data_IF_695965258833
#
_entry.id   IF_695965258833
#
_cell.length_a   1.000
_cell.length_b   1.000
_cell.length_c   1.000
_cell.angle_alpha   90.00
_cell.angle_beta   90.00
_cell.angle_gamma   90.00
#
_symmetry.space_group_name_H-M   'P 1'
#
loop_
_entity.id
_entity.type
_entity.pdbx_description
1 polymer ?
#
# COMPACT_ATOMS: atom_id res chain seq x y z
N UNK A 1 24.50 -2.85 60.80
CA UNK A 1 23.84 -3.56 59.87
C UNK A 1 22.96 -2.95 59.19
N UNK A 2 23.32 -3.05 58.16
CA UNK A 2 22.91 -1.74 57.42
C UNK A 2 22.14 -2.26 56.29
N UNK A 3 21.00 -1.63 55.67
CA UNK A 3 20.04 -2.83 54.47
C UNK A 3 20.64 -2.58 53.43
N UNK A 4 20.42 -4.02 52.71
CA UNK A 4 20.73 -4.48 51.41
C UNK A 4 19.41 -3.98 50.81
N UNK A 5 19.30 -3.02 49.90
CA UNK A 5 17.91 -2.52 49.43
C UNK A 5 18.96 -1.81 48.27
N UNK A 6 19.89 -2.29 47.22
CA UNK A 6 20.38 -2.74 45.71
C UNK A 6 19.28 -2.86 45.16
N UNK A 7 18.42 -2.05 44.57
CA UNK A 7 17.18 -2.85 43.44
C UNK A 7 17.64 -3.48 42.31
N UNK A 8 18.04 -4.84 42.89
CA UNK A 8 18.63 -5.62 41.70
C UNK A 8 17.06 -6.10 40.57
N UNK A 9 16.26 -4.73 40.07
CA UNK A 9 15.39 -5.05 39.49
C UNK A 9 16.20 -5.03 38.02
N UNK A 10 16.98 -6.08 37.70
CA UNK A 10 17.62 -6.66 36.10
C UNK A 10 15.93 -6.91 35.66
N UNK A 11 15.45 -6.67 35.00
CA UNK A 11 13.90 -6.91 34.62
C UNK A 11 14.25 -8.29 33.68
N UNK A 12 14.06 -9.38 34.41
CA UNK A 12 14.02 -10.41 33.61
C UNK A 12 13.15 -10.45 32.62
N UNK A 13 14.20 -10.34 31.18
CA UNK A 13 13.71 -10.26 30.09
C UNK A 13 13.01 -11.64 30.05
N UNK A 14 11.61 -11.91 29.71
CA UNK A 14 10.77 -12.55 29.50
C UNK A 14 10.53 -12.66 28.32
N UNK A 15 11.52 -14.50 27.74
CA UNK A 15 11.99 -14.69 26.45
C UNK A 15 10.33 -14.96 26.12
N UNK A 16 9.40 -15.20 26.13
CA UNK A 16 8.10 -15.26 25.59
C UNK A 16 7.52 -14.09 25.64
N UNK A 17 8.08 -12.74 26.12
CA UNK A 17 7.29 -11.42 25.38
C UNK A 17 7.96 -10.79 24.54
N UNK A 18 9.85 -11.25 24.48
CA UNK A 18 10.54 -10.63 23.53
C UNK A 18 10.18 -11.74 22.34
N UNK A 19 9.91 -13.12 22.32
CA UNK A 19 9.80 -13.76 20.83
C UNK A 19 8.21 -13.48 20.49
N UNK A 20 7.27 -12.80 20.98
CA UNK A 20 5.96 -12.22 20.45
C UNK A 20 6.06 -11.04 19.93
N UNK A 21 7.15 -10.51 20.64
CA UNK A 21 7.52 -8.89 20.20
C UNK A 21 8.21 -9.09 18.80
N UNK A 22 9.23 -10.53 18.41
CA UNK A 22 9.96 -10.26 17.22
C UNK A 22 9.03 -10.89 16.70
N UNK A 23 7.79 -11.60 16.43
CA UNK A 23 6.91 -12.22 15.73
C UNK A 23 6.06 -10.86 15.23
N UNK A 24 5.92 -9.73 16.19
CA UNK A 24 4.72 -8.71 15.75
C UNK A 24 5.54 -8.19 15.05
N UNK A 25 6.64 -7.93 15.00
CA UNK A 25 7.95 -7.14 14.21
C UNK A 25 7.89 -8.04 12.82
N UNK A 26 7.99 -9.00 12.51
CA UNK A 26 8.07 -9.39 11.50
C UNK A 26 6.93 -9.74 10.56
N UNK A 27 5.91 -9.75 11.58
CA UNK A 27 4.37 -9.51 10.90
C UNK A 27 3.99 -8.04 9.90
N UNK A 28 4.84 -7.20 10.98
CA UNK A 28 4.63 -5.87 10.36
C UNK A 28 5.64 -5.45 9.10
N UNK A 29 6.58 -6.19 9.07
CA UNK A 29 7.70 -6.43 7.91
C UNK A 29 6.92 -6.66 6.85
N UNK A 30 6.31 -7.78 6.77
CA UNK A 30 5.67 -8.51 5.64
C UNK A 30 4.43 -7.92 5.12
N UNK A 31 3.75 -6.97 5.97
CA UNK A 31 2.46 -6.47 5.46
C UNK A 31 2.24 -5.16 5.11
N UNK A 32 3.73 -4.10 5.29
CA UNK A 32 4.29 -3.00 5.04
C UNK A 32 4.90 -3.64 3.46
N UNK A 33 5.45 -4.96 3.40
CA UNK A 33 6.10 -5.64 2.14
C UNK A 33 5.06 -5.42 0.76
N UNK A 34 3.67 -5.88 1.33
CA UNK A 34 2.50 -5.87 0.56
C UNK A 34 2.15 -4.84 -0.35
N UNK A 35 2.14 -3.48 0.88
CA UNK A 35 1.91 -2.31 0.64
C UNK A 35 2.87 -1.56 -0.78
N UNK A 36 3.97 -1.89 -0.17
CA UNK A 36 5.18 -1.39 -0.80
C UNK A 36 4.92 -2.04 -2.17
N UNK A 37 4.88 -3.00 -2.45
CA UNK A 37 4.41 -3.88 -3.83
C UNK A 37 3.22 -3.23 -4.41
N UNK A 38 2.16 -2.97 -4.10
CA UNK A 38 1.45 -2.14 -4.07
C UNK A 38 1.40 -0.74 -4.60
N UNK A 39 2.29 -0.60 -4.65
CA UNK A 39 3.01 0.92 -4.57
C UNK A 39 2.29 2.04 -4.03
N UNK A 40 1.96 1.68 -2.02
CA UNK A 40 1.53 2.51 -1.50
C UNK A 40 2.34 2.39 -0.85
N UNK A 41 3.56 3.53 -1.07
CA UNK A 41 4.48 3.57 -0.27
C UNK A 41 3.86 4.47 1.02
N UNK A 42 3.22 5.15 1.10
CA UNK A 42 2.66 5.63 2.45
C UNK A 42 2.56 4.91 3.28
N UNK A 43 1.39 3.91 2.79
CA UNK A 43 0.87 2.55 3.96
C UNK A 43 2.63 1.94 4.00
N UNK A 44 2.89 1.31 3.38
CA UNK A 44 4.43 0.59 3.68
C UNK A 44 4.99 1.49 4.93
N UNK A 45 5.51 3.09 4.71
CA UNK A 45 5.88 3.52 5.86
C UNK A 45 5.24 3.84 6.76
N UNK A 46 4.27 3.66 7.31
CA UNK A 46 3.36 3.87 7.93
C UNK A 46 3.84 2.40 8.99
N UNK A 47 3.42 1.15 8.41
CA UNK A 47 3.32 0.02 9.18
C UNK A 47 4.80 -0.24 9.27
N UNK A 48 5.64 -0.27 9.18
CA UNK A 48 7.37 -0.34 9.28
C UNK A 48 7.49 0.63 10.02
N UNK A 49 7.19 1.86 10.20
CA UNK A 49 7.37 3.06 11.97
C UNK A 49 6.85 2.20 12.96
N UNK A 50 5.36 1.41 12.86
CA UNK A 50 4.98 0.66 14.04
C UNK A 50 5.74 -0.49 14.61
N UNK A 51 6.75 -1.07 13.71
CA UNK A 51 7.83 -1.78 13.93
C UNK A 51 8.88 -1.65 14.59
N UNK A 52 9.46 0.34 14.00
CA UNK A 52 10.19 1.14 14.64
C UNK A 52 9.39 1.38 16.28
N UNK A 53 8.36 0.89 16.51
CA UNK A 53 7.71 1.62 17.57
C UNK A 53 8.03 0.22 18.57
N UNK A 54 8.17 -1.04 18.34
CA UNK A 54 8.52 -2.08 18.91
C UNK A 54 10.27 -2.37 19.24
N UNK A 55 10.97 -2.06 18.35
CA UNK A 55 12.50 -1.96 18.23
C UNK A 55 13.14 -0.73 17.34
N UNK A 56 13.57 0.09 18.19
CA UNK A 56 13.69 1.57 17.59
C UNK A 56 15.04 1.46 16.29
N UNK A 57 15.83 0.73 16.76
CA UNK A 57 17.11 0.48 16.05
C UNK A 57 17.06 -0.73 15.20
N UNK A 58 15.63 -1.61 14.86
CA UNK A 58 15.37 -2.76 14.33
C UNK A 58 15.98 -2.31 12.35
N UNK A 59 17.14 -3.02 11.96
CA UNK A 59 17.67 -2.63 10.56
C UNK A 59 16.83 -2.81 9.23
N UNK A 60 16.33 -4.00 9.08
CA UNK A 60 15.17 -3.86 8.01
C UNK A 60 14.13 -3.30 8.07
N UNK A 61 13.56 -2.63 9.44
CA UNK A 61 12.31 -1.78 9.00
C UNK A 61 12.66 -0.39 8.59
N UNK A 62 14.22 0.11 9.35
CA UNK A 62 14.65 1.36 8.59
C UNK A 62 14.77 1.47 6.75
N UNK A 63 15.97 0.47 6.63
CA UNK A 63 16.46 0.13 5.00
C UNK A 63 14.81 -0.22 4.46
N UNK A 64 13.62 -0.35 4.65
CA UNK A 64 12.47 -0.70 3.98
C UNK A 64 12.06 1.11 3.88
N UNK A 65 11.89 1.40 4.91
CA UNK A 65 11.37 2.88 5.52
C UNK A 65 12.24 4.00 4.69
N UNK A 66 13.32 3.91 4.52
CA UNK A 66 14.34 4.61 3.17
C UNK A 66 13.92 4.47 1.90
N UNK A 67 14.15 2.81 1.39
CA UNK A 67 13.68 2.89 0.41
C UNK A 67 12.37 3.10 -0.42
N UNK A 68 11.28 2.72 0.46
CA UNK A 68 9.98 3.83 0.62
C UNK A 68 9.97 5.46 -0.07
N UNK A 69 10.97 5.73 0.93
CA UNK A 69 11.04 7.48 0.71
C UNK A 69 11.32 7.72 -0.92
N UNK A 70 12.91 6.77 -0.77
CA UNK A 70 13.06 7.00 -2.40
C UNK A 70 12.17 6.96 -3.20
N UNK A 71 10.90 6.09 -3.12
CA UNK A 71 10.49 5.59 -4.37
C UNK A 71 9.13 7.11 -4.50
N UNK A 72 8.99 7.21 -3.33
CA UNK A 72 8.26 8.55 -2.99
C UNK A 72 8.83 9.58 -4.16
N UNK A 73 9.96 9.85 -3.64
CA UNK A 73 10.66 11.23 -4.41
C UNK A 73 10.88 10.99 -5.57
N UNK A 74 11.39 9.38 -6.36
CA UNK A 74 11.22 9.04 -7.88
C UNK A 74 9.45 9.22 -8.23
N UNK A 75 8.87 9.20 -7.84
CA UNK A 75 7.48 8.94 -8.56
C UNK A 75 7.12 10.94 -8.37
N UNK A 76 7.31 11.47 -7.41
CA UNK A 76 7.38 12.97 -6.99
C UNK A 76 7.90 13.51 -8.44
N UNK A 77 8.90 13.04 -8.45
CA UNK A 77 9.89 13.84 -9.58
C UNK A 77 9.25 13.27 -11.42
N UNK A 78 8.71 12.13 -11.37
CA UNK A 78 8.26 11.75 -12.50
C UNK A 78 6.96 12.40 -12.47
N UNK A 79 6.33 12.83 -11.60
CA UNK A 79 4.78 13.52 -11.69
C UNK A 79 5.18 15.30 -12.12
N UNK A 80 6.34 15.79 -11.51
CA UNK A 80 6.83 17.08 -12.02
C UNK A 80 7.16 17.38 -13.56
N UNK A 81 8.02 15.99 -13.78
CA UNK A 81 8.16 16.22 -15.34
C UNK A 81 6.87 16.21 -16.19
N UNK A 82 6.11 15.13 -15.87
CA UNK A 82 5.22 14.85 -16.42
C UNK A 82 4.06 16.36 -16.31
N UNK A 83 3.87 17.33 -15.27
CA UNK A 83 3.35 18.18 -15.33
C UNK A 83 3.75 19.47 -16.21
N UNK A 84 5.60 19.30 -16.50
CA UNK A 84 6.04 20.51 -16.76
C UNK A 84 5.89 19.90 -18.88
N UNK A 85 5.99 19.15 -18.87
CA UNK A 85 5.29 18.43 -20.39
C UNK A 85 3.72 18.41 -20.41
N UNK A 86 2.99 18.46 -19.65
CA UNK A 86 1.48 18.64 -20.18
C UNK A 86 1.23 20.15 -20.06
N UNK A 87 2.44 20.86 -19.80
CA UNK A 87 2.46 22.47 -19.16
C UNK A 87 2.53 22.98 -20.99
N UNK A 88 3.86 22.28 -21.20
CA UNK A 88 4.26 22.38 -22.90
C UNK A 88 3.08 21.80 -23.90
N UNK A 89 2.85 20.63 -24.06
CA UNK A 89 1.73 20.35 -24.37
C UNK A 89 0.61 21.28 -24.74
N UNK A 90 -0.05 21.87 -23.59
CA UNK A 90 -1.26 22.97 -23.56
C UNK A 90 -0.67 24.46 -24.42
N UNK A 91 0.51 24.90 -24.47
CA UNK A 91 1.13 25.98 -25.03
C UNK A 91 0.99 25.47 -25.96
N UNK A 92 1.59 24.33 -26.79
CA UNK A 92 1.56 24.15 -28.63
C UNK A 92 -0.16 23.62 -28.87
N UNK A 93 -0.73 24.33 -27.87
CA UNK A 93 -2.42 23.69 -28.18
C UNK A 93 -2.74 22.11 -28.23
N UNK A 94 -1.57 21.58 -28.27
CA UNK A 94 -2.33 19.86 -27.81
C UNK A 94 -3.14 19.72 -26.99
N UNK A 95 -4.52 20.03 -27.18
CA UNK A 95 -5.38 19.72 -25.41
C UNK A 95 -5.91 18.84 -25.07
N UNK A 96 -6.20 17.44 -25.60
CA UNK A 96 -6.03 16.37 -25.50
C UNK A 96 -5.30 15.42 -24.72
N UNK A 97 -3.32 15.90 -25.16
CA UNK A 97 -2.61 15.19 -24.97
C UNK A 97 -2.30 16.05 -23.54
N UNK A 98 -2.30 17.26 -23.44
CA UNK A 98 -1.72 18.23 -22.38
C UNK A 98 -2.68 17.69 -21.32
N UNK A 99 -4.29 17.70 -21.36
CA UNK A 99 -5.04 16.93 -20.11
C UNK A 99 -4.73 15.50 -20.01
N UNK A 100 -4.26 14.46 -20.74
CA UNK A 100 -3.41 13.27 -20.20
C UNK A 100 -2.60 13.16 -19.33
N UNK A 101 -1.51 14.24 -19.70
CA UNK A 101 -0.22 14.30 -19.26
C UNK A 101 -0.43 15.01 -17.50
N UNK A 102 -1.33 16.30 -17.63
CA UNK A 102 -1.44 16.39 -16.86
C UNK A 102 -2.51 15.98 -15.47
N UNK A 103 -3.09 15.05 -15.98
CA UNK A 103 -3.98 14.20 -15.42
C UNK A 103 -3.25 13.18 -14.81
N UNK A 104 -2.38 12.36 -15.59
CA UNK A 104 -1.11 11.58 -14.77
C UNK A 104 -0.54 12.62 -13.45
N UNK A 105 0.42 13.54 -13.88
CA UNK A 105 0.84 14.24 -13.21
C UNK A 105 0.37 14.85 -11.57
N UNK A 106 -1.07 14.73 -11.35
CA UNK A 106 -1.86 14.97 -10.69
C UNK A 106 -1.56 13.54 -9.61
N UNK A 107 -2.09 12.62 -10.63
CA UNK A 107 -1.63 11.03 -10.13
C UNK A 107 -0.57 10.74 -9.36
N UNK A 108 0.10 11.41 -9.68
CA UNK A 108 1.37 10.85 -9.85
C UNK A 108 2.37 11.89 -7.78
N UNK A 109 1.01 12.73 -7.83
CA UNK A 109 1.71 13.73 -6.82
C UNK A 109 2.33 15.52 -6.99
N UNK A 110 2.03 15.64 -8.23
CA UNK A 110 2.71 16.76 -8.94
C UNK A 110 2.14 17.92 -8.40
N UNK A 111 2.36 19.20 -8.23
CA UNK A 111 1.56 20.55 -7.36
C UNK A 111 0.59 20.40 -8.19
N UNK A 112 -0.56 20.15 -7.41
CA UNK A 112 -1.94 20.14 -7.75
C UNK A 112 -2.56 21.05 -8.21
N UNK A 113 -2.47 22.54 -7.57
CA UNK A 113 -3.38 23.20 -8.11
C UNK A 113 -2.68 24.31 -9.25
N UNK A 114 -1.15 23.74 -9.52
CA UNK A 114 -1.02 24.31 -10.94
C UNK A 114 -1.46 23.25 -11.61
N UNK A 115 -1.29 22.12 -12.12
CA UNK A 115 -1.89 21.40 -13.00
C UNK A 115 -3.58 21.64 -13.15
N UNK A 116 -4.19 21.86 -12.10
CA UNK A 116 -5.83 22.19 -12.07
C UNK A 116 -5.85 24.02 -12.82
N UNK A 117 -5.45 24.71 -12.19
CA UNK A 117 -5.34 25.71 -12.90
C UNK A 117 -5.17 25.93 -14.45
N UNK A 118 -4.28 24.58 -15.17
CA UNK A 118 -4.08 24.62 -16.74
C UNK A 118 -4.76 23.67 -16.97
N UNK A 119 -5.56 23.00 -16.66
CA UNK A 119 -6.95 21.74 -16.90
C UNK A 119 -7.92 22.61 -16.69
N UNK A 120 -8.37 23.73 -15.88
CA UNK A 120 -9.62 24.64 -15.97
C UNK A 120 -9.70 25.51 -17.00
N UNK A 121 -8.17 26.53 -17.21
CA UNK A 121 -8.16 27.01 -18.75
C UNK A 121 -8.48 25.99 -20.05
N UNK A 122 -8.26 24.78 -20.11
CA UNK A 122 -8.42 24.07 -21.04
C UNK A 122 -9.70 23.68 -21.59
N UNK A 123 -10.51 23.55 -20.23
CA UNK A 123 -11.71 23.56 -20.23
C UNK A 123 -12.63 24.59 -21.11
N UNK A 124 -11.91 25.78 -20.46
CA UNK A 124 -12.66 26.83 -20.87
C UNK A 124 -12.57 27.08 -22.34
N UNK A 125 -11.39 26.91 -22.75
CA UNK A 125 -10.91 26.99 -24.37
C UNK A 125 -11.73 26.04 -25.06
N UNK A 126 -11.98 24.98 -24.19
CA UNK A 126 -12.96 23.39 -25.37
C UNK A 126 -14.50 24.24 -25.23
N UNK A 127 -15.03 25.04 -24.16
CA UNK A 127 -16.17 25.03 -24.78
C UNK A 127 -16.47 26.20 -25.33
N UNK A 128 -15.54 27.17 -25.87
CA UNK A 128 -15.51 28.80 -26.37
C UNK A 128 -15.51 27.92 -27.57
N UNK A 129 -14.94 26.79 -28.31
CA UNK A 129 -14.93 26.49 -29.88
C UNK A 129 -16.03 25.36 -29.85
N UNK A 130 -16.52 24.72 -28.60
CA UNK A 130 -17.69 24.03 -28.60
C UNK A 130 -18.93 25.10 -29.12
N UNK A 131 -19.37 25.96 -28.22
CA UNK A 131 -19.96 27.18 -28.45
C UNK A 131 -19.90 28.14 -30.08
N UNK A 132 -18.99 27.90 -30.56
CA UNK A 132 -18.76 28.61 -31.98
C UNK A 132 -19.01 27.73 -33.14
N UNK A 133 -18.58 26.43 -32.81
CA UNK A 133 -18.84 25.49 -34.02
C UNK A 133 -20.72 25.21 -33.80
N UNK A 134 -21.13 25.25 -32.83
CA UNK A 134 -22.21 24.99 -32.98
C UNK A 134 -23.52 25.79 -34.41
N UNK A 135 -23.53 25.22 -35.01
CA UNK A 135 -24.34 25.59 -36.27
C UNK A 135 -25.83 26.47 -35.86
N UNK A 136 -25.47 27.69 -35.96
CA UNK A 136 -26.77 28.79 -35.75
C UNK A 136 -28.33 28.11 -36.72
N UNK A 137 -28.70 27.31 -36.02
CA UNK A 137 -29.80 26.99 -36.70
C UNK A 137 -30.27 28.55 -37.07
N UNK A 138 -30.32 29.14 -38.42
CA UNK A 138 -30.82 30.02 -39.12
C UNK A 138 -32.32 29.52 -38.98
N UNK A 139 -33.55 29.99 -37.55
CA UNK A 139 -34.25 29.65 -37.64
C UNK A 139 -35.00 31.55 -38.10
N UNK A 140 -35.34 31.14 -39.20
CA UNK A 140 -36.09 32.20 -39.84
C UNK A 140 -37.92 32.14 -38.89
N UNK A 141 -38.24 33.15 -37.96
CA UNK A 141 -39.20 33.41 -37.39
C UNK A 141 -39.80 34.65 -37.71
N UNK A 142 -40.36 34.86 -38.81
CA UNK A 142 -40.96 36.22 -39.21
C UNK A 142 -41.07 37.19 -38.21
N UNK A 143 -40.94 38.22 -38.46
CA UNK A 143 -41.33 40.22 -37.74
C UNK A 143 -42.22 39.89 -37.17
N UNK A 144 -42.67 40.47 -35.92
CA UNK A 144 -43.41 41.11 -35.51
C UNK A 144 -43.26 41.10 -34.14
N UNK A 145 -43.14 43.16 -34.22
CA UNK A 145 -43.11 44.24 -33.40
C UNK A 145 -42.38 44.16 -31.71
N UNK A 146 -42.35 45.46 -30.82
CA UNK A 146 -42.03 45.60 -29.85
C UNK A 146 -41.79 45.55 -28.41
N UNK A 147 -41.37 46.31 -27.69
CA UNK A 147 -41.63 46.91 -26.19
C UNK A 147 -42.05 45.90 -25.48
N UNK A 148 -41.43 45.40 -23.81
CA UNK A 148 -40.88 47.14 -23.00
C UNK A 148 -39.80 46.30 -22.23
N UNK A 149 -39.54 47.43 -21.54
CA UNK A 149 -38.48 47.70 -19.94
C UNK A 149 -37.83 46.84 -19.75
N UNK A 150 -36.59 47.40 -18.99
CA UNK A 150 -35.71 47.26 -18.34
C UNK A 150 -35.95 46.99 -17.21
N UNK A 151 -35.25 46.15 -16.20
CA UNK A 151 -34.63 46.09 -14.70
C UNK A 151 -33.66 45.25 -14.94
N UNK A 152 -32.31 45.33 -14.65
CA UNK A 152 -31.86 46.30 -13.29
C UNK A 152 -30.58 45.35 -12.53
N UNK A 153 -29.53 44.91 -12.71
CA UNK A 153 -28.47 45.33 -12.21
C UNK A 153 -28.81 44.17 -10.75
N UNK A 154 -28.22 43.49 -10.30
CA UNK A 154 -26.91 43.83 -9.32
C UNK A 154 -25.81 42.21 -8.99
N UNK A 155 -25.13 42.23 -9.39
CA UNK A 155 -23.72 41.56 -8.64
C UNK A 155 -23.84 41.86 -7.05
N UNK A 156 -23.53 40.64 -5.88
CA UNK A 156 -22.95 40.76 -4.90
C UNK A 156 -22.82 39.58 -4.59
N UNK A 157 -21.71 38.65 -4.16
CA UNK A 157 -20.75 38.58 -3.14
C UNK A 157 -20.89 37.80 -1.64
N UNK A 158 -20.52 36.45 -1.45
CA UNK A 158 -20.77 35.86 -0.33
C UNK A 158 -19.41 34.69 0.02
N UNK A 159 -18.67 34.94 0.65
CA UNK A 159 -17.52 34.08 0.91
C UNK A 159 -18.09 32.79 1.99
N UNK A 160 -18.14 31.75 1.73
CA UNK A 160 -17.15 30.87 2.83
C UNK A 160 -16.60 29.46 2.56
N UNK A 161 -14.78 29.42 2.37
CA UNK A 161 -13.91 28.92 3.88
C UNK A 161 -14.34 28.04 4.12
N UNK A 162 -14.53 26.86 3.75
CA UNK A 162 -13.70 25.27 4.92
C UNK A 162 -12.69 25.03 4.43
N UNK A 163 -11.36 25.84 5.45
CA UNK A 163 -9.92 25.33 5.45
C UNK A 163 -10.00 23.71 6.71
N UNK A 164 -9.70 22.49 6.06
CA UNK A 164 -9.81 21.39 6.93
C UNK A 164 -8.32 20.63 6.36
N UNK A 165 -7.00 21.14 6.97
CA UNK A 165 -5.90 20.61 7.52
C UNK A 165 -6.21 19.12 7.14
N UNK A 166 -4.91 18.90 6.20
CA UNK A 166 -3.79 17.95 6.62
C UNK A 166 -2.66 18.44 6.48
N UNK A 167 -2.23 19.22 7.83
CA UNK A 167 -0.98 19.11 8.09
C UNK A 167 -0.38 18.03 8.80
N UNK A 168 0.28 16.81 8.78
CA UNK A 168 1.34 16.49 9.77
C UNK A 168 2.54 15.90 9.07
N UNK A 169 3.75 15.96 8.43
CA UNK A 169 4.61 14.86 8.57
C UNK A 169 6.22 15.97 7.99
N UNK A 170 5.91 16.70 8.27
CA UNK A 170 7.15 17.81 7.76
C UNK A 170 7.61 18.96 9.29
N UNK A 171 7.82 18.56 10.33
CA UNK A 171 7.93 18.61 11.44
C UNK A 171 8.80 17.60 12.28
N UNK A 172 9.11 16.77 11.93
CA UNK A 172 10.18 15.84 12.93
C UNK A 172 11.35 15.11 12.55
N UNK A 173 12.31 16.12 12.39
CA UNK A 173 14.14 15.34 12.11
C UNK A 173 14.58 16.58 12.24
N UNK A 174 15.66 16.96 13.75
CA UNK A 174 16.34 18.19 13.10
C UNK A 174 17.36 18.27 12.92
N UNK A 175 17.81 19.26 11.84
CA UNK A 175 18.87 19.31 11.10
C UNK A 175 19.61 18.72 11.92
N UNK A 176 20.35 17.82 11.52
CA UNK A 176 22.18 17.22 11.89
C UNK A 176 22.91 18.08 11.00
N UNK A 177 23.65 19.50 11.79
CA UNK A 177 24.71 19.94 11.15
C UNK A 177 26.03 19.00 10.97
N UNK A 178 25.59 18.93 9.83
CA UNK A 178 26.79 18.35 8.50
C UNK A 178 28.43 18.64 9.25
N UNK A 179 29.19 17.46 10.09
CA UNK A 179 30.36 17.58 10.58
C UNK A 179 31.33 17.79 9.37
N UNK A 180 32.19 18.73 8.79
CA UNK A 180 33.14 18.58 8.04
C UNK A 180 33.63 17.00 7.65
N UNK A 181 33.73 16.80 6.31
CA UNK A 181 34.18 15.37 6.01
C UNK A 181 35.83 15.27 6.42
N UNK A 182 36.31 14.20 7.20
CA UNK A 182 37.25 13.43 7.22
C UNK A 182 37.55 12.37 6.51
N UNK A 183 38.52 12.79 5.23
CA UNK A 183 38.98 11.63 4.51
C UNK A 183 40.12 10.56 5.14
N UNK A 184 39.13 9.88 5.93
CA UNK A 184 40.17 8.33 6.07
C UNK A 184 39.09 7.55 7.09
N UNK A 185 37.80 7.64 6.66
CA UNK A 185 37.16 6.77 7.44
C UNK A 185 36.64 5.13 6.31
N UNK A 186 36.68 3.84 6.56
CA UNK A 186 36.51 2.90 5.96
C UNK A 186 35.08 2.97 5.72
N UNK A 187 34.73 2.60 4.03
CA UNK A 187 33.40 2.66 3.88
C UNK A 187 32.87 1.55 4.38
N UNK A 188 32.05 1.58 5.52
CA UNK A 188 31.09 0.64 5.89
C UNK A 188 30.53 0.88 4.63
N UNK A 189 30.12 -0.75 3.76
CA UNK A 189 29.35 -1.23 2.92
C UNK A 189 27.69 -1.24 3.77
N UNK A 190 27.33 -0.23 3.69
CA UNK A 190 25.91 -0.08 4.13
C UNK A 190 25.04 -1.65 2.98
N UNK A 191 25.10 -2.91 3.59
CA UNK A 191 24.47 -3.56 3.41
C UNK A 191 23.27 -3.26 3.04
N UNK A 192 23.13 -3.00 1.92
CA UNK A 192 21.44 -2.76 1.35
C UNK A 192 20.84 -3.78 1.51
N UNK A 193 20.07 -4.05 2.50
CA UNK A 193 18.97 -5.18 2.66
C UNK A 193 18.21 -5.20 1.41
N UNK A 194 19.02 -6.58 0.52
CA UNK A 194 17.72 -6.57 -0.47
C UNK A 194 16.44 -6.51 0.00
N UNK A 195 15.19 -5.95 -0.78
CA UNK A 195 13.74 -6.20 -0.11
C UNK A 195 13.97 -7.73 -0.66
N UNK A 196 12.91 -8.23 0.09
CA UNK A 196 12.86 -9.94 -0.07
C UNK A 196 12.09 -10.04 -1.43
N UNK A 197 12.29 -11.28 -2.05
CA UNK A 197 12.03 -11.13 -3.17
C UNK A 197 10.49 -12.20 -3.19
N UNK A 198 9.43 -11.92 -4.29
CA UNK A 198 8.28 -12.27 -3.68
C UNK A 198 8.20 -13.74 -3.24
N UNK A 199 8.82 -14.65 -3.80
CA UNK A 199 9.40 -15.78 -3.32
C UNK A 199 9.42 -16.36 -1.79
N UNK A 200 10.52 -15.20 -1.20
CA UNK A 200 10.71 -15.09 0.34
C UNK A 200 10.02 -14.24 1.06
N UNK A 201 8.65 -13.60 0.73
CA UNK A 201 7.92 -12.69 1.55
C UNK A 201 7.04 -14.18 1.61
N UNK A 202 6.86 -14.90 0.47
CA UNK A 202 5.64 -16.07 0.36
C UNK A 202 5.83 -17.46 1.13
N UNK A 203 7.09 -17.45 1.51
CA UNK A 203 7.65 -18.09 2.17
C UNK A 203 8.08 -17.93 3.54
N UNK A 204 8.23 -16.68 4.09
CA UNK A 204 8.25 -16.11 5.38
C UNK A 204 6.91 -16.76 5.90
N UNK A 205 5.72 -15.96 5.14
CA UNK A 205 3.68 -15.62 5.41
C UNK A 205 3.70 -16.81 5.72
N UNK A 206 4.20 -18.04 4.83
CA UNK A 206 3.83 -19.39 5.13
C UNK A 206 4.05 -19.49 6.42
N UNK A 207 5.37 -19.46 6.89
CA UNK A 207 5.61 -20.29 8.02
C UNK A 207 5.05 -19.55 9.29
N UNK A 208 4.99 -18.16 9.25
CA UNK A 208 3.91 -17.57 10.19
C UNK A 208 2.37 -17.93 10.09
N UNK A 209 1.83 -18.41 9.07
CA UNK A 209 0.58 -19.13 9.36
C UNK A 209 0.68 -19.97 9.49
N UNK A 210 1.83 -21.25 9.43
CA UNK A 210 1.89 -22.11 10.00
C UNK A 210 1.92 -22.19 11.73
N UNK A 211 2.94 -21.30 11.96
CA UNK A 211 2.80 -21.31 13.72
C UNK A 211 1.88 -20.78 14.39
N UNK A 212 1.05 -20.16 13.63
CA UNK A 212 -0.42 -19.33 14.16
C UNK A 212 -1.74 -20.70 14.00
N UNK A 213 -1.13 -22.09 13.50
CA UNK A 213 -2.13 -23.55 12.93
C UNK A 213 -2.90 -23.00 11.94
N UNK A 214 -2.80 -21.95 11.25
CA UNK A 214 -3.50 -21.69 9.65
C UNK A 214 -2.93 -22.58 8.51
N UNK A 215 -2.68 -23.78 8.45
CA UNK A 215 -2.03 -24.74 7.94
C UNK A 215 -2.71 -24.66 6.12
N UNK A 216 -3.89 -24.77 5.98
CA UNK A 216 -4.41 -24.34 4.54
C UNK A 216 -3.69 -23.14 3.99
N UNK A 217 -4.11 -22.37 4.55
CA UNK A 217 -3.71 -20.77 4.60
C UNK A 217 -2.16 -20.48 4.08
N UNK A 218 -1.16 -21.16 4.96
CA UNK A 218 -0.17 -21.53 4.96
C UNK A 218 0.47 -21.86 3.45
N UNK A 219 -0.28 -23.26 3.08
CA UNK A 219 0.02 -24.20 1.55
C UNK A 219 -0.43 -23.43 0.46
N UNK A 220 -1.41 -22.19 0.40
CA UNK A 220 -2.18 -21.44 -0.59
C UNK A 220 -1.03 -20.58 -0.61
N UNK A 221 -0.27 -19.88 0.54
CA UNK A 221 0.77 -19.19 0.32
C UNK A 221 1.77 -19.57 -0.37
N UNK A 222 2.13 -20.67 -0.08
CA UNK A 222 3.33 -21.70 -0.56
C UNK A 222 2.91 -21.83 -2.07
N UNK A 223 1.68 -21.68 -2.87
CA UNK A 223 1.93 -21.65 -4.32
C UNK A 223 2.11 -20.48 -4.76
N UNK A 224 2.62 -19.17 -3.79
CA UNK A 224 3.14 -18.29 -4.55
C UNK A 224 4.33 -18.49 -5.04
N UNK A 225 4.97 -19.00 -4.48
CA UNK A 225 6.84 -19.75 -4.83
C UNK A 225 6.72 -19.77 -5.89
N UNK A 226 7.75 -19.34 -7.19
CA UNK A 226 7.53 -19.75 -8.46
C UNK A 226 8.96 -21.23 -8.46
N UNK A 227 8.55 -22.00 -9.50
CA UNK A 227 9.44 -23.25 -9.39
C UNK A 227 10.78 -21.94 -9.97
N UNK A 228 11.11 -21.24 -10.07
CA UNK A 228 12.65 -20.64 -10.65
C UNK A 228 12.99 -19.51 -9.30
N UNK A 229 11.87 -19.82 -8.14
CA UNK A 229 12.51 -18.83 -7.36
C UNK A 229 13.47 -19.31 -6.16
N UNK A 230 14.91 -18.87 -5.39
CA UNK A 230 15.58 -19.38 -5.13
C UNK A 230 14.99 -20.27 -3.99
N UNK A 231 14.08 -20.23 -3.04
CA UNK A 231 13.48 -20.26 -2.34
C UNK A 231 12.50 -21.30 -2.43
N UNK A 232 12.43 -22.27 -3.07
CA UNK A 232 11.63 -22.97 -4.00
C UNK A 232 11.43 -24.37 -2.60
N UNK A 233 13.01 -24.68 -2.87
CA UNK A 233 13.24 -26.12 -2.11
C UNK A 233 13.07 -25.73 -0.76
N UNK A 234 13.00 -24.54 0.00
CA UNK A 234 12.60 -24.57 1.42
C UNK A 234 11.15 -24.62 1.95
N UNK A 235 10.49 -24.05 0.04
CA UNK A 235 8.79 -23.81 -0.08
C UNK A 235 8.45 -25.54 -0.02
N UNK A 236 9.33 -26.24 -0.46
CA UNK A 236 8.87 -27.97 -1.08
C UNK A 236 8.59 -28.47 0.51
N UNK A 237 9.50 -28.32 1.37
CA UNK A 237 9.71 -28.81 2.42
C UNK A 237 9.24 -28.34 3.82
N UNK A 238 8.94 -27.07 3.90
CA UNK A 238 7.46 -26.99 4.69
C UNK A 238 6.11 -27.24 4.17
N UNK A 239 5.95 -27.21 3.03
CA UNK A 239 4.87 -27.84 2.47
C UNK A 239 4.76 -29.42 2.56
N UNK A 240 5.70 -30.44 2.56
CA UNK A 240 5.71 -31.65 3.18
C UNK A 240 5.80 -32.09 4.42
N UNK A 241 6.08 -30.72 5.57
CA UNK A 241 6.14 -30.58 7.31
C UNK A 241 4.68 -30.73 7.20
N UNK A 242 4.07 -29.01 6.56
CA UNK A 242 2.38 -29.22 6.93
C UNK A 242 1.46 -29.89 6.31
N UNK A 243 1.61 -30.84 5.15
CA UNK A 243 0.99 -32.06 4.84
C UNK A 243 0.76 -33.22 5.86
N UNK A 244 2.05 -33.42 6.52
CA UNK A 244 2.49 -34.36 7.85
C UNK A 244 1.55 -33.68 8.97
N UNK A 245 1.70 -32.80 8.98
CA UNK A 245 0.54 -32.41 10.40
C UNK A 245 -1.03 -32.38 10.09
N UNK A 246 -1.13 -32.24 8.66
CA UNK A 246 -2.50 -31.97 8.20
C UNK A 246 -3.44 -33.63 8.72
N UNK A 247 -2.22 -34.63 8.07
CA UNK A 247 -2.69 -36.30 7.93
C UNK A 247 -2.54 -36.52 9.43
N UNK A 248 -1.98 -35.72 10.42
CA UNK A 248 -2.04 -36.52 11.59
C UNK A 248 -3.30 -35.85 12.20
N UNK A 249 -3.98 -34.74 11.56
CA UNK A 249 -5.37 -34.46 12.39
C UNK A 249 -6.37 -35.00 11.50
N UNK A 250 -5.90 -36.12 10.59
CA UNK A 250 -7.75 -36.75 10.23
C UNK A 250 -7.87 -37.93 11.00
N UNK A 251 -8.98 -38.05 12.13
CA UNK A 251 -9.59 -38.68 12.92
C UNK A 251 -9.78 -40.09 11.93
N UNK A 252 -8.94 -41.62 12.02
CA UNK A 252 -9.18 -42.47 11.57
C UNK A 252 -10.51 -42.83 11.46
N UNK A 253 -11.45 -43.29 10.48
CA UNK A 253 -12.31 -43.94 9.97
C UNK A 253 -12.97 -45.01 11.12
N UNK A 254 -13.84 -44.73 11.94
CA UNK A 254 -14.28 -45.33 12.67
C UNK A 254 -14.73 -46.61 11.92
N UNK A 255 -14.59 -48.24 12.44
CA UNK A 255 -15.05 -49.49 11.18
C UNK A 255 -16.56 -49.42 11.79
N UNK A 256 -17.47 -48.84 11.03
CA UNK A 256 -19.12 -49.13 10.96
C UNK A 256 -19.40 -51.05 11.74
N UNK A 257 -19.02 -51.36 12.44
CA UNK A 257 -19.58 -52.64 12.44
C UNK A 257 -21.13 -52.94 12.37
N UNK A 258 -21.06 -53.33 11.09
CA UNK A 258 -22.29 -54.18 10.38
C UNK A 258 -22.87 -54.73 11.90
N UNK A 259 -23.82 -54.51 12.07
CA UNK A 259 -24.85 -55.50 13.18
C UNK A 259 -26.57 -55.86 12.14
N UNK A 260 -25.68 -56.79 11.43
CA UNK A 260 -26.20 -57.72 10.48
C UNK A 260 -27.57 -58.36 11.36
N UNK A 261 -28.54 -58.07 11.07
CA UNK A 261 -29.95 -58.55 12.02
C UNK A 261 -30.12 -59.62 10.96
N UNK A 262 -29.47 -61.02 11.52
CA UNK A 262 -30.30 -62.18 11.86
C UNK A 262 -31.59 -62.28 12.22
N UNK A 263 -32.65 -61.74 12.33
CA UNK A 263 -33.78 -61.96 12.75
C UNK A 263 -35.06 -61.93 11.12
N UNK A 264 -35.90 -63.55 11.33
CA UNK A 264 -37.18 -63.68 10.43
C UNK A 264 -36.56 -63.68 8.92
N UNK A 265 -37.25 -64.90 8.68
CA UNK A 265 -37.94 -65.78 9.16
C UNK A 265 -38.31 -66.54 7.46
N UNK A 266 -38.14 -68.05 7.75
CA UNK A 266 -39.08 -68.67 6.47
C UNK A 266 -39.55 -70.07 7.29
N UNK A 267 -41.11 -69.97 6.91
CA UNK A 267 -41.85 -71.55 7.28
C UNK A 267 -42.75 -71.47 6.23
N UNK A 268 -42.86 -72.36 5.22
CA UNK A 268 -44.05 -73.38 5.00
C UNK A 268 -43.68 -74.45 4.18
N UNK A 269 -43.85 -75.78 4.78
CA UNK A 269 -44.61 -76.93 3.68
C UNK A 269 -45.11 -77.12 2.24
N UNK A 270 -44.94 -78.32 1.88
CA UNK A 270 -45.88 -79.31 1.83
C UNK A 270 -44.80 -80.48 2.76
#
# INVERSE_FOLDING_TARGET
MSDAHRSDTAHAHDPALDADRDAKIEQLLLVGLDHYFAAQYDQAINVWTRALFLDRSHPRARAYIERARSAVAERQRQSEELLHTGVAAFQRGEGDEARRLLQAAIDGGAPTDEALAVLERLDRLDTTVASAASPRSRREHRTGAPRASAAGSRSTLGVAATVLVVAVWRSWLPLQTVPQANPAAPVVREQSLALPRRGEMALARARTLAAGGHLSDALATLDLVRPTDAQRADADRLRADIQRQLLALIPAPRPQIDREKGQKGDGRVP
#
